data_IF_803139731869
#
_entry.id   IF_803139731869
#
_cell.length_a   1.000
_cell.length_b   1.000
_cell.length_c   1.000
_cell.angle_alpha   90.00
_cell.angle_beta   90.00
_cell.angle_gamma   90.00
#
_symmetry.space_group_name_H-M   'P 1'
#
loop_
_entity.id
_entity.type
_entity.pdbx_description
1 polymer ?
#
# COMPACT_ATOMS: atom_id res chain seq x y z
N UNK A 1 27.04 38.29 -39.61
CA UNK A 1 27.32 36.94 -39.58
C UNK A 1 27.18 36.14 -38.13
N UNK A 2 28.41 37.15 -37.46
CA UNK A 2 28.47 36.51 -35.95
C UNK A 2 28.10 36.28 -34.94
N UNK A 3 26.91 37.29 -34.78
CA UNK A 3 25.38 37.63 -34.02
C UNK A 3 24.67 36.68 -34.20
N UNK A 4 24.09 35.90 -35.48
CA UNK A 4 23.12 34.65 -35.46
C UNK A 4 23.24 33.54 -35.00
N UNK A 5 24.95 33.00 -35.25
CA UNK A 5 25.01 32.03 -34.48
C UNK A 5 25.13 32.13 -33.53
N UNK A 6 25.66 32.72 -33.06
CA UNK A 6 25.02 32.79 -31.53
C UNK A 6 24.18 33.20 -30.62
N UNK A 7 22.84 32.92 -30.84
CA UNK A 7 21.81 33.46 -30.74
C UNK A 7 21.30 31.44 -31.69
N UNK A 8 21.55 31.35 -32.26
CA UNK A 8 21.07 29.62 -32.33
C UNK A 8 21.86 28.90 -30.98
N UNK A 9 23.19 29.04 -30.47
CA UNK A 9 23.91 28.19 -30.25
C UNK A 9 23.24 28.77 -28.40
N UNK A 10 22.77 29.38 -27.88
CA UNK A 10 22.21 30.51 -27.24
C UNK A 10 20.78 29.19 -26.56
N UNK A 11 19.84 29.66 -27.78
CA UNK A 11 18.68 28.75 -28.07
C UNK A 11 18.67 27.11 -27.93
N UNK A 12 19.64 26.72 -28.54
CA UNK A 12 19.80 24.95 -28.51
C UNK A 12 20.19 24.56 -27.15
N UNK A 13 21.28 25.51 -26.41
CA UNK A 13 21.46 25.18 -25.27
C UNK A 13 20.00 25.16 -24.13
N UNK A 14 19.13 26.22 -24.27
CA UNK A 14 17.82 26.59 -23.75
C UNK A 14 17.32 25.55 -23.98
N UNK A 15 17.26 24.88 -25.16
CA UNK A 15 16.30 23.78 -25.39
C UNK A 15 16.55 22.39 -24.68
N UNK A 16 18.32 21.93 -24.58
CA UNK A 16 18.89 20.79 -23.57
C UNK A 16 18.23 20.79 -22.65
N UNK A 17 18.56 22.02 -21.82
CA UNK A 17 18.34 22.29 -20.46
C UNK A 17 16.49 22.03 -19.89
N UNK A 18 15.54 22.65 -21.36
CA UNK A 18 14.35 22.18 -20.78
C UNK A 18 14.06 20.69 -21.59
N UNK A 19 14.58 20.26 -22.43
CA UNK A 19 14.04 18.72 -22.93
C UNK A 19 14.18 17.27 -22.28
N UNK A 20 15.29 17.46 -20.63
CA UNK A 20 15.59 16.50 -20.39
C UNK A 20 14.86 16.11 -18.97
N UNK A 21 13.37 17.31 -18.03
CA UNK A 21 12.18 16.97 -17.71
C UNK A 21 11.27 15.64 -18.25
N UNK A 22 11.90 14.30 -18.90
CA UNK A 22 11.31 13.68 -19.01
C UNK A 22 10.76 12.86 -17.93
N UNK A 23 9.77 13.36 -16.92
CA UNK A 23 9.46 12.72 -15.85
C UNK A 23 9.94 10.86 -16.19
N UNK A 24 10.79 10.60 -15.41
CA UNK A 24 10.92 9.02 -15.56
C UNK A 24 9.94 8.37 -14.75
N UNK A 25 9.33 7.48 -15.24
CA UNK A 25 8.38 7.01 -14.95
C UNK A 25 8.50 6.04 -13.81
N UNK A 26 8.57 6.75 -12.44
CA UNK A 26 8.84 6.04 -11.12
C UNK A 26 7.93 4.97 -11.11
N UNK A 27 8.64 4.06 -11.08
CA UNK A 27 8.61 2.74 -10.80
C UNK A 27 7.61 2.74 -9.88
N UNK A 28 6.49 1.80 -10.10
CA UNK A 28 5.17 2.09 -8.96
C UNK A 28 6.05 1.35 -7.30
N UNK A 29 6.08 1.92 -6.23
CA UNK A 29 6.60 1.57 -5.19
C UNK A 29 5.90 -0.11 -4.80
N UNK A 30 4.52 -0.63 -5.22
CA UNK A 30 4.40 -2.10 -4.98
C UNK A 30 4.47 -2.86 -6.76
N UNK A 31 5.22 -3.52 -6.39
CA UNK A 31 4.96 -4.27 -7.77
C UNK A 31 3.75 -4.95 -7.99
N UNK A 32 2.57 -4.66 -7.76
CA UNK A 32 1.58 -5.98 -8.13
C UNK A 32 1.98 -6.73 -8.70
N UNK A 33 2.00 -8.11 -8.82
CA UNK A 33 1.03 -9.20 -9.42
C UNK A 33 0.08 -8.93 -10.13
N UNK A 34 0.05 -9.61 -11.62
CA UNK A 34 -0.36 -9.49 -12.18
C UNK A 34 -1.05 -10.70 -12.93
N UNK A 35 -2.48 -11.57 -12.90
CA UNK A 35 -2.73 -12.27 -13.17
C UNK A 35 -3.92 -12.57 -14.47
N UNK A 36 -3.59 -12.88 -15.45
CA UNK A 36 -5.23 -12.77 -15.97
C UNK A 36 -5.90 -13.82 -16.67
N UNK A 37 -7.26 -13.87 -16.36
CA UNK A 37 -7.84 -15.15 -16.76
C UNK A 37 -9.30 -15.09 -17.14
N UNK A 38 -9.66 -15.57 -18.42
CA UNK A 38 -10.49 -15.15 -19.22
C UNK A 38 -10.80 -13.61 -20.04
N UNK A 39 -9.30 -12.39 -19.72
CA UNK A 39 -9.42 -11.38 -20.10
C UNK A 39 -9.62 -10.73 -18.99
N UNK A 40 -9.66 -11.13 -17.29
CA UNK A 40 -9.99 -10.60 -16.50
C UNK A 40 -8.69 -10.39 -15.56
N UNK A 41 -7.90 -8.94 -14.89
CA UNK A 41 -6.79 -9.21 -14.83
C UNK A 41 -7.16 -8.75 -12.98
N UNK A 42 -6.30 -9.92 -12.30
CA UNK A 42 -6.77 -9.95 -11.04
C UNK A 42 -5.05 -9.10 -10.77
N UNK A 43 -5.06 -8.67 -9.44
CA UNK A 43 -4.25 -8.17 -8.56
C UNK A 43 -4.43 -7.97 -7.19
N UNK A 44 -3.39 -8.03 -6.46
CA UNK A 44 -3.21 -8.02 -5.13
C UNK A 44 -2.85 -6.35 -4.58
N UNK A 45 -4.15 -5.79 -4.00
CA UNK A 45 -4.08 -4.62 -3.64
C UNK A 45 -3.12 -4.20 -2.38
N UNK A 46 -1.92 -3.43 -2.49
CA UNK A 46 -1.43 -3.39 -1.14
C UNK A 46 -1.51 -3.15 -0.01
N UNK A 47 -2.57 -2.28 0.22
CA UNK A 47 -3.46 -1.59 0.68
C UNK A 47 -4.49 -2.55 1.85
N UNK A 48 -5.28 -3.66 1.05
CA UNK A 48 -5.69 -4.60 1.68
C UNK A 48 -4.61 -5.59 2.25
N UNK A 49 -3.09 -5.96 1.83
CA UNK A 49 -2.58 -7.25 1.99
C UNK A 49 -1.45 -6.13 3.03
N UNK A 50 -1.28 -4.82 3.67
CA UNK A 50 -0.76 -3.88 4.98
C UNK A 50 -1.99 -4.51 5.81
N UNK A 51 -3.20 -4.05 5.57
CA UNK A 51 -4.53 -4.38 6.66
C UNK A 51 -4.31 -5.75 6.84
N UNK A 52 -4.24 -6.45 6.38
CA UNK A 52 -4.44 -8.34 6.36
C UNK A 52 -3.04 -8.25 7.34
N UNK A 53 -1.80 -7.64 6.76
CA UNK A 53 -0.54 -7.97 7.83
C UNK A 53 -1.04 -7.36 9.28
N UNK A 54 -1.60 -6.27 9.45
CA UNK A 54 -1.75 -5.94 10.54
C UNK A 54 -2.66 -6.79 11.40
N UNK A 55 -3.84 -7.30 11.01
CA UNK A 55 -4.76 -8.39 11.82
C UNK A 55 -3.48 -9.85 12.29
N UNK A 56 -2.75 -9.90 11.54
CA UNK A 56 -1.68 -10.81 11.99
C UNK A 56 -1.07 -10.98 12.87
N UNK A 57 -0.26 -9.60 13.03
CA UNK A 57 0.38 -8.97 13.86
C UNK A 57 -0.44 -9.10 15.30
N UNK A 58 -1.31 -8.22 15.34
CA UNK A 58 -2.50 -8.48 16.23
C UNK A 58 -2.81 -9.39 16.82
N UNK A 59 -2.70 -10.62 16.22
CA UNK A 59 -3.31 -11.82 16.35
C UNK A 59 -5.05 -11.72 16.41
N UNK A 60 -5.68 -10.93 15.49
CA UNK A 60 -6.87 -11.30 15.65
C UNK A 60 -7.54 -12.64 15.26
N UNK A 61 -8.14 -13.07 16.22
CA UNK A 61 -8.64 -14.93 16.56
C UNK A 61 -9.11 -15.10 14.76
N UNK A 62 -9.76 -14.32 14.11
CA UNK A 62 -10.70 -14.61 13.09
C UNK A 62 -9.72 -14.70 11.87
N UNK A 63 -8.32 -13.87 11.88
CA UNK A 63 -7.69 -14.37 10.82
C UNK A 63 -6.45 -15.44 12.04
N UNK A 64 -6.43 -16.01 12.46
CA UNK A 64 -5.45 -16.44 13.28
C UNK A 64 -5.50 -18.49 13.51
N UNK A 65 -6.99 -18.57 13.00
CA UNK A 65 -7.00 -19.92 13.20
C UNK A 65 -6.35 -21.39 11.78
N UNK A 66 -5.63 -20.80 10.90
CA UNK A 66 -5.66 -21.41 9.98
C UNK A 66 -4.10 -20.61 9.96
N UNK A 67 -2.95 -22.06 10.36
CA UNK A 67 -1.48 -21.65 10.22
C UNK A 67 -0.83 -22.04 9.12
N UNK A 68 -0.70 -20.61 8.08
CA UNK A 68 -0.32 -21.09 6.75
C UNK A 68 1.17 -20.36 6.98
N UNK A 69 2.13 -21.10 6.15
CA UNK A 69 3.59 -20.17 5.77
C UNK A 69 3.70 -19.43 6.01
N UNK A 70 2.83 -18.31 5.30
CA UNK A 70 2.64 -16.93 5.01
C UNK A 70 2.36 -16.09 6.15
N UNK A 71 1.78 -16.24 6.78
CA UNK A 71 1.66 -16.08 8.39
C UNK A 71 2.73 -15.83 8.83
N UNK A 72 3.39 -16.65 8.91
CA UNK A 72 5.03 -17.33 9.73
C UNK A 72 6.09 -15.98 9.08
N UNK A 73 6.14 -15.96 7.57
CA UNK A 73 6.73 -15.04 7.31
C UNK A 73 6.28 -13.36 7.55
N UNK A 74 4.98 -13.46 7.52
CA UNK A 74 4.88 -11.87 8.29
C UNK A 74 5.16 -11.99 10.07
N UNK A 75 5.39 -12.79 10.67
CA UNK A 75 5.30 -12.49 12.14
C UNK A 75 7.35 -12.65 12.15
N UNK A 76 7.79 -13.40 11.17
CA UNK A 76 8.92 -13.63 11.28
C UNK A 76 9.39 -12.00 11.05
N UNK A 77 9.00 -11.37 9.71
CA UNK A 77 9.42 -10.53 9.42
C UNK A 77 9.09 -9.23 10.12
N UNK A 78 8.19 -9.27 10.62
CA UNK A 78 8.03 -7.73 11.80
C UNK A 78 8.72 -8.26 13.27
N UNK A 79 8.94 -8.95 13.41
CA UNK A 79 9.29 -9.43 14.64
C UNK A 79 9.34 -8.12 15.81
N UNK A 80 10.76 -7.69 14.94
CA UNK A 80 11.20 -5.93 16.05
C UNK A 80 10.64 -5.03 15.93
N UNK A 81 9.25 -4.92 14.88
CA UNK A 81 8.60 -3.80 14.68
C UNK A 81 7.17 -3.73 16.03
N UNK A 82 7.49 -4.75 16.78
CA UNK A 82 6.29 -5.04 17.93
C UNK A 82 5.49 -4.13 18.58
N UNK A 83 6.91 -2.82 18.90
CA UNK A 83 6.50 -1.91 19.52
C UNK A 83 6.47 -0.62 19.10
N UNK A 84 5.91 -0.62 17.67
CA UNK A 84 5.11 0.68 17.09
C UNK A 84 4.05 1.32 17.41
N UNK A 85 3.69 2.47 17.36
CA UNK A 85 2.64 2.76 18.37
C UNK A 85 1.14 2.60 17.69
N UNK A 86 1.49 2.28 16.30
CA UNK A 86 0.20 0.89 15.63
C UNK A 86 -0.35 0.15 16.65
N UNK A 87 0.62 -0.78 17.25
CA UNK A 87 0.14 -1.64 17.89
C UNK A 87 -0.08 -1.43 19.81
N UNK A 88 -0.16 -0.25 20.08
CA UNK A 88 -0.49 0.23 21.18
C UNK A 88 -1.88 1.16 21.13
N UNK A 89 -2.02 1.89 20.18
CA UNK A 89 -2.92 1.84 19.41
C UNK A 89 -4.48 1.00 19.40
N UNK A 90 -3.69 0.26 18.81
CA UNK A 90 -5.21 -1.40 18.68
C UNK A 90 -5.01 -2.05 19.57
N UNK A 91 -4.51 -2.05 20.53
CA UNK A 91 -4.80 -2.70 21.84
C UNK A 91 -5.86 -2.09 22.94
N UNK A 92 -5.77 -0.62 22.17
CA UNK A 92 -7.04 0.31 23.14
C UNK A 92 -8.04 0.12 22.56
N UNK A 93 -7.98 0.60 20.87
CA UNK A 93 -8.65 0.75 20.16
C UNK A 93 -9.34 -0.72 19.46
N UNK A 94 -10.12 -2.21 19.33
CA UNK A 94 -9.83 -2.79 18.28
C UNK A 94 -10.75 -2.88 17.41
N UNK A 95 -9.88 -3.61 16.18
CA UNK A 95 -10.10 -3.31 14.79
C UNK A 95 -11.88 -3.21 14.56
N UNK A 96 -11.97 -4.59 15.45
CA UNK A 96 -13.58 -4.92 14.71
C UNK A 96 -14.30 -4.56 16.04
N UNK A 97 -15.24 -3.99 15.75
CA UNK A 97 -16.08 -3.13 17.25
C UNK A 97 -15.46 -2.63 18.29
N UNK A 98 -14.29 -1.66 17.54
CA UNK A 98 -14.14 -0.93 18.66
C UNK A 98 -13.38 0.62 17.50
N UNK A 99 -12.79 0.46 16.12
CA UNK A 99 -12.39 1.05 15.27
C UNK A 99 -13.74 1.13 14.26
N UNK A 100 -14.21 -0.03 13.42
CA UNK A 100 -15.07 -0.57 12.79
C UNK A 100 -16.36 -1.58 13.42
N UNK A 101 -17.34 -0.81 13.20
CA UNK A 101 -18.59 -1.27 13.68
C UNK A 101 -18.74 -2.94 12.82
N UNK A 102 -18.52 -2.67 11.68
CA UNK A 102 -18.93 -3.84 11.00
C UNK A 102 -17.48 -4.89 10.43
N UNK A 103 -17.92 -5.80 9.88
CA UNK A 103 -17.04 -6.70 8.84
C UNK A 103 -16.78 -6.30 7.98
N UNK A 104 -17.23 -5.40 7.31
CA UNK A 104 -17.16 -4.44 5.86
C UNK A 104 -16.36 -3.04 5.93
N UNK A 105 -16.45 -2.89 6.55
CA UNK A 105 -15.80 -1.47 7.52
C UNK A 105 -14.57 -1.07 7.01
N UNK A 106 -13.48 -2.30 7.34
CA UNK A 106 -11.86 -2.13 6.72
C UNK A 106 -12.03 -1.62 5.52
N UNK A 107 -12.92 -2.60 4.99
CA UNK A 107 -12.99 -2.65 3.24
C UNK A 107 -13.45 -1.14 2.50
N UNK A 108 -14.70 -0.89 2.90
CA UNK A 108 -14.73 0.33 2.96
C UNK A 108 -13.38 1.52 3.06
N UNK A 109 -13.30 1.50 4.35
CA UNK A 109 -11.99 2.40 5.04
C UNK A 109 -11.03 2.48 4.05
N UNK A 110 -10.32 1.37 3.51
CA UNK A 110 -9.39 1.31 2.81
C UNK A 110 -9.59 1.32 0.79
N UNK A 111 -11.17 1.38 0.25
CA UNK A 111 -11.49 1.44 -0.76
C UNK A 111 -11.55 3.55 -1.33
N UNK A 112 -11.10 4.03 0.38
CA UNK A 112 -10.91 5.70 0.44
C UNK A 112 -10.14 6.34 0.66
N UNK A 113 -8.24 5.26 0.84
CA UNK A 113 -7.69 5.70 0.68
C UNK A 113 -6.65 5.44 -0.68
N UNK A 114 -5.50 6.63 -0.83
CA UNK A 114 -4.99 6.13 -2.09
C UNK A 114 -3.65 5.06 -1.49
N UNK A 115 -2.63 4.74 -2.70
CA UNK A 115 -1.75 3.66 -1.93
C UNK A 115 -0.96 4.60 -1.51
N UNK A 116 -0.58 5.73 -0.80
CA UNK A 116 0.25 6.20 -0.06
C UNK A 116 -0.71 6.58 1.06
N UNK A 117 -1.69 5.77 1.24
CA UNK A 117 -2.88 5.91 2.53
C UNK A 117 -3.10 7.11 3.10
N UNK A 118 -3.16 7.83 1.95
CA UNK A 118 -3.72 9.32 1.91
C UNK A 118 -5.48 9.24 1.88
N UNK A 119 -6.44 10.51 2.41
CA UNK A 119 -7.85 10.25 1.58
C UNK A 119 -8.36 10.77 0.45
N UNK A 120 -9.06 9.96 -0.52
CA UNK A 120 -8.85 10.03 -1.83
C UNK A 120 -10.15 11.25 -1.91
N UNK A 121 -9.57 12.26 -2.85
CA UNK A 121 -10.42 13.32 -2.92
C UNK A 121 -11.26 13.04 -4.18
N UNK A 122 -11.25 12.03 -4.85
CA UNK A 122 -12.40 11.80 -5.75
C UNK A 122 -13.75 11.36 -5.34
N UNK A 123 -13.88 10.65 -4.06
CA UNK A 123 -14.61 10.02 -3.21
C UNK A 123 -15.92 10.91 -2.56
N UNK A 124 -16.49 11.35 -2.50
CA UNK A 124 -17.41 12.60 -1.59
C UNK A 124 -17.87 11.67 -0.45
N UNK A 125 -17.99 12.57 0.73
CA UNK A 125 -18.60 12.00 2.01
C UNK A 125 -18.34 10.39 2.88
N UNK A 126 -17.06 10.38 2.55
CA UNK A 126 -16.84 9.55 3.92
C UNK A 126 -16.33 9.58 5.00
N UNK A 127 -16.88 8.67 5.92
CA UNK A 127 -16.63 8.90 7.70
C UNK A 127 -15.26 9.67 7.68
N UNK A 128 -14.36 10.32 7.20
CA UNK A 128 -13.41 11.04 7.55
C UNK A 128 -13.63 12.19 8.56
N UNK A 129 -14.40 11.93 9.13
CA UNK A 129 -14.75 12.81 10.76
C UNK A 129 -14.36 11.86 11.58
N UNK A 130 -14.29 10.35 11.64
CA UNK A 130 -14.33 9.58 12.90
C UNK A 130 -12.95 9.59 13.61
N UNK A 131 -12.03 10.07 14.25
CA UNK A 131 -10.91 10.57 14.35
C UNK A 131 -10.15 9.14 14.95
N UNK A 132 -10.68 8.41 15.22
CA UNK A 132 -10.04 6.51 14.91
C UNK A 132 -9.77 5.95 13.63
N UNK A 133 -10.50 6.56 13.00
CA UNK A 133 -10.24 5.62 11.46
C UNK A 133 -8.94 6.59 10.84
N UNK A 134 -8.87 8.42 10.98
CA UNK A 134 -8.08 8.81 10.73
C UNK A 134 -6.33 8.46 11.65
N UNK A 135 -6.61 8.36 12.91
CA UNK A 135 -5.75 7.85 13.62
C UNK A 135 -5.06 6.49 13.46
N UNK A 136 -5.68 5.83 12.66
CA UNK A 136 -5.36 4.12 12.30
C UNK A 136 -4.63 4.54 10.83
N UNK A 137 -5.10 5.07 9.85
CA UNK A 137 -4.73 5.80 8.61
C UNK A 137 -3.18 6.42 8.74
N UNK A 138 -3.02 7.16 9.95
CA UNK A 138 -1.66 7.91 10.20
C UNK A 138 -0.90 6.96 11.01
N UNK A 139 -0.96 6.18 11.36
CA UNK A 139 -0.71 4.79 12.10
C UNK A 139 0.28 3.80 11.29
N UNK A 140 -0.92 3.60 10.43
CA UNK A 140 -0.22 3.16 8.98
C UNK A 140 0.66 3.38 8.27
N UNK A 141 0.69 4.78 7.74
CA UNK A 141 1.65 5.55 7.29
C UNK A 141 3.09 5.53 7.91
N UNK A 142 3.21 5.89 9.43
CA UNK A 142 4.36 5.36 10.43
C UNK A 142 4.51 3.85 9.82
N UNK A 143 3.59 2.82 9.93
CA UNK A 143 4.20 1.61 9.80
C UNK A 143 4.71 1.19 8.93
N UNK A 144 4.06 1.95 7.57
CA UNK A 144 5.39 1.50 6.16
C UNK A 144 5.94 2.24 6.20
N UNK A 145 6.36 3.40 6.82
CA UNK A 145 7.27 3.78 6.74
C UNK A 145 9.20 3.09 7.45
N UNK A 146 8.66 2.92 8.70
CA UNK A 146 9.48 2.06 9.96
C UNK A 146 9.72 0.84 9.46
N UNK A 147 8.73 0.30 9.07
CA UNK A 147 9.02 -1.18 8.58
C UNK A 147 9.70 -1.12 6.95
N UNK A 148 9.62 0.11 5.98
CA UNK A 148 10.28 -0.46 4.76
C UNK A 148 8.59 -1.62 4.36
N UNK A 149 7.62 -1.59 4.24
CA UNK A 149 6.73 -2.60 3.98
C UNK A 149 6.76 -2.81 2.67
N UNK A 150 7.18 -1.66 1.62
CA UNK A 150 7.28 -2.43 0.15
C UNK A 150 8.02 -3.22 -0.14
N UNK A 151 8.97 -3.39 0.59
CA UNK A 151 10.24 -4.41 0.61
C UNK A 151 9.62 -5.78 0.94
N UNK A 152 9.14 -5.71 2.20
CA UNK A 152 8.33 -6.75 2.12
C UNK A 152 7.23 -7.39 1.30
N UNK A 153 6.11 -6.45 1.07
CA UNK A 153 5.15 -6.61 0.00
C UNK A 153 5.43 -7.33 -1.24
N UNK A 154 7.06 -6.48 -1.87
CA UNK A 154 7.62 -7.00 -3.02
C UNK A 154 8.27 -8.22 -3.36
N UNK A 155 8.67 -8.68 -1.84
CA UNK A 155 9.58 -10.15 -1.80
C UNK A 155 8.23 -11.07 -1.74
N UNK A 156 7.43 -11.08 -1.18
CA UNK A 156 5.97 -12.03 -1.70
C UNK A 156 5.40 -12.42 -2.88
N UNK A 157 6.16 -11.86 -3.75
CA UNK A 157 5.81 -12.15 -5.14
C UNK A 157 5.15 -13.46 -6.16
N UNK A 158 6.16 -14.48 -5.22
CA UNK A 158 5.95 -15.70 -5.85
C UNK A 158 4.80 -16.25 -4.96
N UNK A 159 4.37 -15.92 -4.22
CA UNK A 159 3.42 -16.36 -3.01
C UNK A 159 1.34 -15.77 -3.59
N UNK A 160 1.83 -14.93 -4.27
CA UNK A 160 0.94 -13.97 -4.98
C UNK A 160 0.75 -14.37 -6.17
N UNK A 161 1.68 -14.78 -7.09
CA UNK A 161 1.73 -15.50 -8.70
C UNK A 161 0.63 -16.87 -8.36
N UNK A 162 1.01 -17.49 -6.99
CA UNK A 162 0.06 -19.10 -6.95
C UNK A 162 -1.29 -18.69 -6.75
N UNK A 163 -1.86 -17.72 -5.90
CA UNK A 163 -2.89 -17.64 -5.56
C UNK A 163 -3.91 -17.89 -6.25
N UNK A 164 -4.31 -17.48 -7.73
CA UNK A 164 -5.62 -17.10 -8.87
C UNK A 164 -5.11 -18.19 -9.42
N UNK A 165 -4.07 -19.46 -9.59
CA UNK A 165 -4.23 -20.44 -10.74
C UNK A 165 -4.93 -21.76 -10.37
N UNK A 166 -4.86 -21.62 -8.89
CA UNK A 166 -5.97 -23.15 -8.33
C UNK A 166 -7.17 -23.21 -8.52
N UNK A 167 -7.40 -22.23 -8.87
CA UNK A 167 -9.18 -21.67 -9.03
C UNK A 167 -9.93 -22.34 -10.56
N UNK A 168 -9.42 -23.57 -11.22
CA UNK A 168 -9.57 -23.86 -12.35
C UNK A 168 -11.12 -25.23 -11.61
N UNK A 169 -12.44 -24.55 -11.54
CA UNK A 169 -14.14 -24.70 -11.23
C UNK A 169 -14.22 -26.04 -12.44
#
# INVERSE_FOLDING_TARGET
>A
MKSKIILCIVLAALCLSTGLYGRAHEQPIYQQPVVEVEGVRFTIDPRIELFHTLEVLQGIPLVNFVEIEYKQHILSYFKTYKNLAIFDYLSKNPMYGGIFSTIDGPIWFLLHLTEDLEWRDDIPDFETFDPKVDSLRLLMQDFVAETKYEDFFNAQRAFYDISPIEFTL
#
